data_IF_812521614591
#
_entry.id   IF_812521614591
#
_cell.length_a   1.000
_cell.length_b   1.000
_cell.length_c   1.000
_cell.angle_alpha   90.00
_cell.angle_beta   90.00
_cell.angle_gamma   90.00
#
_symmetry.space_group_name_H-M   'P 1'
#
loop_
_entity.id
_entity.type
_entity.pdbx_description
1 polymer ?
#
# COMPACT_ATOMS: atom_id res chain seq x y z
N UNK A 1 25.55 -0.03 -11.14
CA UNK A 1 25.66 -0.95 -10.38
C UNK A 1 24.72 -1.87 -10.24
N UNK A 2 23.58 -2.86 -10.79
CA UNK A 2 23.00 -3.27 -10.45
C UNK A 2 23.23 -3.96 -9.15
N UNK A 3 22.38 -4.07 -8.05
CA UNK A 3 22.00 -4.53 -6.72
C UNK A 3 21.96 -5.73 -6.87
N UNK A 4 22.90 -6.44 -5.81
CA UNK A 4 22.83 -7.98 -5.94
C UNK A 4 21.30 -8.54 -4.84
N UNK A 5 20.71 -9.42 -6.22
CA UNK A 5 19.43 -9.44 -5.65
C UNK A 5 19.55 -11.22 -4.72
N UNK A 6 19.90 -10.78 -3.25
CA UNK A 6 19.65 -11.66 -1.59
C UNK A 6 18.71 -12.42 -1.57
N UNK A 7 17.25 -11.67 -1.34
CA UNK A 7 16.33 -12.33 -0.87
C UNK A 7 15.38 -13.53 -2.03
N UNK A 8 15.12 -14.29 -1.61
CA UNK A 8 14.11 -15.48 -2.65
C UNK A 8 12.64 -15.88 -1.87
N UNK A 9 12.06 -15.61 -2.48
CA UNK A 9 10.22 -15.68 -2.48
C UNK A 9 9.91 -17.50 -2.84
N UNK A 10 9.83 -18.57 -2.02
CA UNK A 10 9.25 -19.60 -2.29
C UNK A 10 7.86 -20.24 -2.78
N UNK A 11 7.14 -20.68 -3.54
CA UNK A 11 5.92 -20.45 -4.43
C UNK A 11 5.65 -22.38 -4.54
N UNK A 12 4.73 -21.97 -3.89
CA UNK A 12 3.94 -23.55 -4.70
C UNK A 12 2.59 -23.32 -5.82
N UNK A 13 2.49 -23.82 -6.44
CA UNK A 13 1.24 -23.27 -7.45
C UNK A 13 1.10 -24.81 -7.92
N UNK A 14 -0.39 -24.84 -8.49
CA UNK A 14 -0.75 -25.71 -9.27
C UNK A 14 -0.50 -25.71 -10.73
N UNK A 15 -0.26 -27.09 -11.37
CA UNK A 15 0.22 -26.65 -12.95
C UNK A 15 -0.29 -26.23 -13.81
N UNK A 16 -1.67 -25.71 -13.61
CA UNK A 16 -2.72 -24.58 -14.23
C UNK A 16 -2.01 -23.13 -13.97
N UNK A 17 -1.64 -23.02 -13.34
CA UNK A 17 -0.83 -21.50 -12.81
C UNK A 17 -0.01 -21.29 -12.97
N UNK A 18 0.74 -22.33 -13.54
CA UNK A 18 2.19 -22.49 -13.63
C UNK A 18 2.53 -22.32 -15.25
N UNK A 19 1.32 -23.04 -15.86
CA UNK A 19 1.47 -22.70 -17.21
C UNK A 19 1.11 -21.22 -18.10
N UNK A 20 0.24 -21.32 -17.03
CA UNK A 20 -0.77 -19.55 -17.64
C UNK A 20 0.09 -18.62 -17.47
N UNK A 21 1.05 -18.95 -16.24
CA UNK A 21 2.20 -17.73 -15.61
C UNK A 21 3.35 -18.04 -16.70
N UNK A 22 3.77 -18.62 -17.33
CA UNK A 22 4.57 -19.22 -18.65
C UNK A 22 4.41 -18.47 -19.82
N UNK A 23 3.07 -19.04 -19.90
CA UNK A 23 2.10 -18.46 -21.25
C UNK A 23 2.50 -16.92 -21.17
N UNK A 24 1.95 -16.15 -20.56
CA UNK A 24 1.63 -14.58 -20.16
C UNK A 24 3.30 -14.02 -20.09
N UNK A 25 4.18 -14.56 -19.58
CA UNK A 25 5.93 -14.24 -19.37
C UNK A 25 6.34 -14.61 -21.47
N UNK A 26 6.03 -15.51 -21.42
CA UNK A 26 6.42 -15.96 -23.10
C UNK A 26 5.32 -14.05 -24.26
N UNK A 27 4.57 -14.31 -24.18
CA UNK A 27 4.01 -13.03 -24.69
C UNK A 27 4.47 -11.62 -24.03
N UNK A 28 4.89 -11.88 -22.97
CA UNK A 28 5.77 -10.62 -22.69
C UNK A 28 7.34 -10.16 -22.40
N UNK A 29 7.54 -11.58 -23.35
CA UNK A 29 9.13 -11.46 -23.85
C UNK A 29 9.80 -11.35 -22.27
N UNK A 30 9.05 -12.18 -21.27
CA UNK A 30 10.10 -11.93 -20.12
C UNK A 30 10.41 -13.45 -19.24
N UNK A 31 11.53 -13.05 -18.70
CA UNK A 31 11.44 -14.73 -18.30
C UNK A 31 10.03 -14.91 -17.31
N UNK A 32 9.75 -15.99 -16.57
CA UNK A 32 9.06 -16.71 -15.42
C UNK A 32 9.04 -15.60 -14.35
N UNK A 33 10.53 -15.27 -13.99
CA UNK A 33 10.66 -14.74 -12.65
C UNK A 33 10.79 -13.53 -12.67
N UNK A 34 11.59 -13.01 -13.87
CA UNK A 34 10.84 -11.30 -14.39
C UNK A 34 9.20 -10.62 -14.10
N UNK A 35 8.67 -11.88 -14.83
CA UNK A 35 7.23 -11.25 -15.17
C UNK A 35 6.42 -11.06 -13.45
N UNK A 36 7.13 -12.59 -12.95
CA UNK A 36 6.10 -12.81 -11.52
C UNK A 36 6.89 -11.60 -10.78
N UNK A 37 8.37 -11.16 -10.44
CA UNK A 37 8.27 -10.05 -9.84
C UNK A 37 7.76 -9.05 -10.59
N UNK A 38 7.71 -8.58 -11.12
CA UNK A 38 7.00 -7.53 -11.87
C UNK A 38 5.40 -6.85 -11.46
N UNK A 39 4.45 -7.98 -11.85
CA UNK A 39 3.36 -8.46 -11.51
C UNK A 39 3.41 -8.17 -9.97
N UNK A 40 3.82 -8.74 -9.17
CA UNK A 40 3.94 -8.47 -7.27
C UNK A 40 4.37 -7.34 -7.22
N UNK A 41 5.02 -6.63 -7.78
CA UNK A 41 5.95 -5.08 -7.49
C UNK A 41 4.63 -4.20 -7.80
N UNK A 42 4.15 -3.99 -9.22
CA UNK A 42 3.00 -3.51 -9.53
C UNK A 42 2.01 -3.86 -8.68
N UNK A 43 1.20 -4.70 -8.52
CA UNK A 43 0.14 -4.57 -7.66
C UNK A 43 0.75 -4.74 -5.94
N UNK A 44 1.52 -4.41 -5.20
CA UNK A 44 2.20 -4.32 -3.96
C UNK A 44 2.19 -2.86 -3.98
N UNK A 45 3.01 -1.99 -4.79
CA UNK A 45 2.84 -0.58 -5.16
C UNK A 45 1.16 -0.17 -4.99
N UNK A 46 -0.25 -0.67 -5.90
CA UNK A 46 -0.97 -0.54 -6.21
C UNK A 46 -1.57 0.03 -4.57
N UNK A 47 -1.34 -1.45 -4.18
CA UNK A 47 -2.09 -1.73 -2.41
C UNK A 47 -1.61 -0.97 -1.66
N UNK A 48 -0.36 -0.68 -1.26
CA UNK A 48 0.51 0.56 -0.78
C UNK A 48 -0.28 1.85 -1.01
N UNK A 49 -0.33 1.93 -2.24
CA UNK A 49 -1.08 4.04 -2.94
C UNK A 49 -2.68 3.58 -2.47
N UNK A 50 -3.53 2.80 -2.75
CA UNK A 50 -4.93 2.48 -1.94
C UNK A 50 -4.78 2.98 -0.91
N UNK A 51 -3.81 2.25 0.44
CA UNK A 51 -4.05 2.44 1.80
C UNK A 51 -3.94 3.57 2.15
N UNK A 52 -2.56 4.69 1.50
CA UNK A 52 -2.19 5.69 2.19
C UNK A 52 -3.13 6.69 1.53
N UNK A 53 -3.59 6.58 0.54
CA UNK A 53 -4.64 7.60 -0.32
C UNK A 53 -6.19 7.38 0.55
N UNK A 54 -6.53 8.21 1.34
CA UNK A 54 -8.36 8.72 1.48
C UNK A 54 -8.72 9.38 0.67
N UNK A 55 -9.28 8.77 -0.17
CA UNK A 55 -10.01 9.73 -1.39
C UNK A 55 -11.70 10.42 -0.38
N UNK A 56 -11.56 11.45 -0.82
CA UNK A 56 -12.54 12.34 0.27
C UNK A 56 -14.06 12.38 -0.82
N UNK A 57 -15.19 12.16 -0.41
CA UNK A 57 -16.08 12.85 -1.17
C UNK A 57 -16.74 14.10 -0.79
N UNK A 58 -16.97 14.42 -1.96
CA UNK A 58 -17.48 16.37 -1.61
C UNK A 58 -17.71 16.91 -0.42
N UNK A 59 -18.78 16.25 0.92
CA UNK A 59 -19.21 16.30 1.73
C UNK A 59 -17.83 16.12 3.08
N UNK A 60 -17.31 15.16 2.74
CA UNK A 60 -15.82 14.74 3.20
C UNK A 60 -15.26 15.65 3.76
N UNK A 61 -14.96 16.07 2.48
CA UNK A 61 -13.92 17.01 1.59
C UNK A 61 -14.26 18.60 2.33
N UNK A 62 -15.40 19.01 2.29
CA UNK A 62 -15.34 20.35 3.21
C UNK A 62 -15.71 19.95 4.36
N UNK A 63 -15.83 18.95 5.26
CA UNK A 63 -15.78 19.34 6.58
C UNK A 63 -14.34 19.20 7.16
N UNK A 64 -13.09 18.59 6.04
CA UNK A 64 -11.87 18.47 6.44
C UNK A 64 -11.30 19.52 6.02
N UNK A 65 -11.83 20.46 4.99
CA UNK A 65 -11.41 21.82 4.88
C UNK A 65 -12.04 23.39 5.92
N UNK A 66 -12.72 22.84 6.74
CA UNK A 66 -13.57 23.90 7.50
C UNK A 66 -12.88 23.14 8.81
N UNK A 67 -12.56 22.11 9.05
CA UNK A 67 -11.70 21.24 10.07
C UNK A 67 -10.70 22.57 10.09
N UNK A 68 -9.81 22.09 8.80
CA UNK A 68 -8.32 22.92 8.88
C UNK A 68 -8.52 24.44 8.71
N UNK A 69 -9.69 25.04 8.64
CA UNK A 69 -9.85 26.80 8.24
C UNK A 69 -10.16 27.55 9.70
N UNK A 70 -10.69 26.18 10.20
CA UNK A 70 -11.34 26.96 11.51
C UNK A 70 -11.32 25.65 12.96
N UNK A 71 -9.79 25.13 12.98
CA UNK A 71 -9.63 24.16 13.89
C UNK A 71 -10.01 24.36 15.11
N UNK A 72 -10.88 23.13 15.67
CA UNK A 72 -11.42 23.17 17.11
C UNK A 72 -10.38 23.12 18.32
N UNK A 73 -10.67 23.91 19.48
CA UNK A 73 -10.00 23.27 20.44
C UNK A 73 -10.10 22.09 20.95
N UNK A 74 -8.94 21.47 21.78
CA UNK A 74 -8.89 20.03 22.13
C UNK A 74 -10.46 19.93 23.27
N UNK A 75 -11.05 18.63 22.98
CA UNK A 75 -11.80 18.06 23.95
C UNK A 75 -11.17 17.91 25.20
N UNK A 76 -11.83 18.24 26.48
CA UNK A 76 -11.21 17.93 27.76
C UNK A 76 -11.04 16.59 27.99
N UNK A 77 -11.68 15.48 27.11
CA UNK A 77 -11.11 14.05 27.08
C UNK A 77 -9.65 13.97 26.35
N UNK A 78 -9.54 14.75 25.43
CA UNK A 78 -8.27 14.47 24.56
C UNK A 78 -7.31 15.49 25.35
N UNK A 79 -7.48 16.45 26.25
CA UNK A 79 -6.63 16.65 27.45
C UNK A 79 -6.06 16.26 28.29
N UNK A 80 -6.94 15.62 28.59
CA UNK A 80 -6.58 14.63 30.15
C UNK A 80 -5.75 13.32 29.88
N UNK A 81 -5.86 13.07 28.45
CA UNK A 81 -5.04 11.50 27.58
C UNK A 81 -3.70 12.46 27.77
N UNK A 82 -3.64 13.57 26.47
CA UNK A 82 -2.07 14.31 26.71
C UNK A 82 -1.48 14.15 28.13
N UNK A 83 -1.94 14.69 29.32
CA UNK A 83 -1.81 15.15 30.45
C UNK A 83 -1.21 13.81 31.02
N UNK A 84 -1.66 12.81 31.03
CA UNK A 84 -1.26 11.19 30.91
C UNK A 84 -0.29 10.90 30.01
N UNK A 85 0.14 10.73 29.09
CA UNK A 85 1.57 11.17 28.27
C UNK A 85 2.20 11.99 28.87
N UNK A 86 2.28 13.07 29.33
CA UNK A 86 3.53 14.05 29.57
C UNK A 86 4.02 13.67 31.27
N UNK A 87 3.34 12.75 32.16
CA UNK A 87 3.24 12.68 33.20
C UNK A 87 3.99 10.76 33.29
N UNK A 88 4.33 10.25 32.23
CA UNK A 88 5.32 9.42 31.77
C UNK A 88 6.55 9.51 31.49
#
# INVERSE_FOLDING_TARGET
MSAVKKQRIDLRLTDDDKSMIEEAAAISNQSVSQFMLNCASQRAAEVIEQHRRMILNEESWTRVMDALSNPPSPGEKLKRAAKRLQGM
#
